data_IF_909101164745
#
_entry.id   IF_909101164745
#
_cell.length_a   1.000
_cell.length_b   1.000
_cell.length_c   1.000
_cell.angle_alpha   90.00
_cell.angle_beta   90.00
_cell.angle_gamma   90.00
#
_symmetry.space_group_name_H-M   'P 1'
#
loop_
_entity.id
_entity.type
_entity.pdbx_description
1 polymer ?
#
# COMPACT_ATOMS: atom_id res chain seq x y z
N UNK A 1 18.63 -16.84 -1.63
CA UNK A 1 17.84 -17.69 -2.69
C UNK A 1 19.26 -18.17 -3.04
N UNK A 2 20.75 -17.74 -3.34
CA UNK A 2 22.45 -18.15 -3.80
C UNK A 2 22.53 -19.24 -2.76
N UNK A 3 22.54 -19.17 -1.47
CA UNK A 3 23.26 -19.64 -0.25
C UNK A 3 22.24 -20.81 0.32
N UNK A 4 20.71 -20.78 -0.15
CA UNK A 4 20.27 -21.95 0.12
C UNK A 4 19.72 -22.94 -0.87
N UNK A 5 20.84 -22.76 -2.63
CA UNK A 5 20.42 -23.26 -3.63
C UNK A 5 19.12 -23.56 -4.43
N UNK A 6 18.13 -22.24 -4.05
CA UNK A 6 16.91 -22.35 -5.09
C UNK A 6 17.53 -22.38 -6.04
N UNK A 7 17.07 -23.25 -7.40
CA UNK A 7 16.68 -23.44 -8.43
C UNK A 7 15.94 -21.67 -9.43
N UNK A 8 17.15 -21.42 -10.37
CA UNK A 8 16.46 -19.90 -10.93
C UNK A 8 15.35 -20.63 -12.14
N UNK A 9 14.81 -19.57 -12.44
CA UNK A 9 13.20 -19.71 -13.32
C UNK A 9 13.80 -20.28 -14.67
N UNK A 10 15.38 -20.08 -15.44
CA UNK A 10 16.01 -21.05 -16.41
C UNK A 10 16.11 -22.50 -15.64
N UNK A 11 16.47 -22.47 -15.10
CA UNK A 11 16.72 -23.95 -14.49
C UNK A 11 15.70 -24.78 -14.43
N UNK A 12 14.80 -24.06 -13.14
CA UNK A 12 13.59 -24.88 -13.55
C UNK A 12 12.72 -25.10 -14.69
N UNK A 13 12.79 -24.04 -15.61
CA UNK A 13 11.91 -24.44 -16.78
C UNK A 13 12.63 -25.12 -17.91
N UNK A 14 14.47 -25.67 -17.60
CA UNK A 14 15.04 -26.59 -18.43
C UNK A 14 14.39 -28.12 -17.60
N UNK A 15 14.53 -28.18 -16.53
CA UNK A 15 14.48 -29.40 -15.82
C UNK A 15 12.97 -29.50 -15.81
N UNK A 16 11.63 -28.81 -16.25
CA UNK A 16 10.42 -28.96 -16.04
C UNK A 16 10.04 -29.78 -17.43
N UNK A 17 10.84 -28.67 -18.33
CA UNK A 17 10.08 -28.55 -19.68
C UNK A 17 10.65 -29.41 -20.94
N UNK A 18 12.29 -29.45 -20.83
CA UNK A 18 13.31 -30.14 -21.51
C UNK A 18 13.64 -28.80 -22.78
N UNK A 19 13.19 -27.42 -22.26
CA UNK A 19 13.26 -26.25 -23.11
C UNK A 19 13.84 -25.31 -22.13
N UNK A 20 14.85 -24.82 -22.66
CA UNK A 20 15.89 -23.26 -21.92
C UNK A 20 16.48 -22.38 -23.39
N UNK A 21 16.74 -21.54 -23.12
CA UNK A 21 17.95 -20.32 -23.63
C UNK A 21 19.20 -21.38 -23.65
N UNK A 22 19.27 -21.14 -25.15
CA UNK A 22 20.79 -21.74 -25.10
C UNK A 22 22.01 -20.99 -25.04
N UNK A 23 21.87 -20.22 -25.17
CA UNK A 23 23.32 -19.07 -24.98
C UNK A 23 24.15 -19.94 -23.31
N UNK A 24 25.33 -20.03 -23.72
CA UNK A 24 26.66 -20.58 -22.92
C UNK A 24 26.65 -19.37 -22.14
N UNK A 25 25.78 -18.99 -20.83
CA UNK A 25 25.90 -18.18 -19.68
C UNK A 25 26.59 -18.84 -18.31
N UNK A 26 28.25 -18.05 -17.93
CA UNK A 26 28.76 -19.10 -16.90
C UNK A 26 28.10 -19.62 -16.00
N UNK A 27 26.81 -18.43 -15.72
CA UNK A 27 26.37 -18.63 -13.93
C UNK A 27 24.72 -18.58 -14.09
N UNK A 28 24.47 -19.40 -15.05
CA UNK A 28 22.68 -19.87 -14.80
C UNK A 28 21.88 -20.09 -13.42
N UNK A 29 22.96 -20.66 -12.96
CA UNK A 29 22.55 -20.88 -11.82
C UNK A 29 22.60 -20.10 -10.32
N UNK A 30 22.93 -18.98 -10.65
CA UNK A 30 22.65 -17.72 -9.86
C UNK A 30 21.55 -16.59 -10.00
N UNK A 31 20.99 -16.95 -9.10
CA UNK A 31 19.94 -15.57 -8.91
C UNK A 31 20.80 -14.55 -9.02
N UNK A 32 20.51 -13.56 -10.26
CA UNK A 32 20.40 -11.93 -10.15
C UNK A 32 19.38 -10.90 -9.75
N UNK A 33 19.67 -10.02 -8.87
CA UNK A 33 18.84 -9.01 -8.56
C UNK A 33 18.26 -8.12 -9.40
N UNK A 34 18.46 -7.92 -10.78
CA UNK A 34 17.55 -8.04 -12.10
C UNK A 34 16.60 -8.81 -12.57
N UNK A 35 16.73 -10.48 -12.36
CA UNK A 35 15.73 -11.30 -12.09
C UNK A 35 14.82 -11.38 -11.34
N UNK A 36 15.08 -11.39 -9.94
CA UNK A 36 14.00 -10.93 -9.17
C UNK A 36 13.37 -9.58 -9.09
N UNK A 37 13.89 -8.73 -9.42
CA UNK A 37 13.24 -7.56 -9.78
C UNK A 37 11.91 -7.07 -10.40
N UNK A 38 12.82 -8.30 -11.78
CA UNK A 38 11.26 -8.51 -13.07
C UNK A 38 10.49 -9.39 -12.50
N UNK A 39 10.85 -10.31 -11.42
CA UNK A 39 9.49 -10.97 -11.15
C UNK A 39 8.46 -10.17 -10.08
N UNK A 40 8.95 -9.49 -9.32
CA UNK A 40 8.24 -8.95 -7.98
C UNK A 40 7.83 -7.82 -8.70
N UNK A 41 8.08 -6.94 -10.02
CA UNK A 41 7.43 -6.28 -11.24
C UNK A 41 6.35 -6.93 -11.88
N UNK A 42 6.03 -8.48 -12.52
CA UNK A 42 5.50 -8.87 -13.05
C UNK A 42 3.71 -8.54 -12.67
N UNK A 43 2.83 -8.52 -13.45
CA UNK A 43 1.81 -8.39 -12.93
C UNK A 43 0.88 -9.39 -13.00
N UNK A 44 1.17 -10.58 -14.15
CA UNK A 44 1.11 -12.01 -13.99
C UNK A 44 1.06 -12.24 -12.88
N UNK A 45 1.95 -12.21 -11.83
CA UNK A 45 1.17 -12.78 -10.29
C UNK A 45 -0.17 -12.13 -9.58
N UNK A 46 -0.45 -11.01 -10.14
CA UNK A 46 -1.64 -10.74 -9.75
C UNK A 46 -3.08 -11.10 -10.58
N UNK A 47 -2.71 -12.07 -11.49
CA UNK A 47 -3.48 -12.93 -12.56
C UNK A 47 -3.91 -11.48 -14.09
N UNK A 48 -3.08 -10.29 -13.86
CA UNK A 48 -3.34 -9.67 -15.34
C UNK A 48 -2.29 -10.19 -16.08
N UNK A 49 -2.48 -9.68 -17.14
CA UNK A 49 -1.69 -10.50 -18.75
C UNK A 49 -2.01 -9.19 -19.76
N UNK A 50 -0.74 -9.09 -19.72
CA UNK A 50 -0.13 -7.41 -20.78
C UNK A 50 -0.04 -7.86 -22.00
N UNK A 51 -1.01 -7.45 -23.37
CA UNK A 51 -0.52 -7.89 -24.81
C UNK A 51 0.01 -6.47 -25.31
N UNK A 52 1.06 -6.37 -26.33
CA UNK A 52 1.19 -5.60 -27.30
C UNK A 52 2.08 -4.48 -26.08
N UNK A 53 3.15 -5.15 -25.27
CA UNK A 53 4.02 -4.34 -24.68
C UNK A 53 4.92 -3.56 -25.43
N UNK A 54 5.44 -4.47 -26.64
CA UNK A 54 6.84 -3.91 -27.33
C UNK A 54 5.71 -3.81 -28.75
N UNK A 55 6.39 -3.08 -29.95
CA UNK A 55 5.85 -3.17 -31.46
C UNK A 55 7.39 -2.61 -32.25
N UNK A 56 7.13 -3.18 -33.18
CA UNK A 56 8.50 -2.80 -34.47
C UNK A 56 8.42 -1.51 -34.64
N UNK A 57 9.27 -0.55 -34.75
CA UNK A 57 9.63 0.54 -35.09
C UNK A 57 8.89 1.14 -36.39
N UNK A 58 9.62 0.01 -37.44
CA UNK A 58 9.24 0.09 -38.70
C UNK A 58 9.13 -0.73 -39.14
N UNK A 59 8.51 -1.29 -40.27
CA UNK A 59 7.98 -2.91 -40.72
C UNK A 59 9.59 -3.44 -41.03
N UNK A 60 10.37 -2.89 -41.60
CA UNK A 60 11.70 -3.49 -42.25
C UNK A 60 12.86 -3.37 -41.00
N UNK A 61 12.41 -3.02 -39.69
CA UNK A 61 13.73 -2.60 -38.63
C UNK A 61 13.40 -3.82 -37.83
N UNK A 62 14.35 -3.89 -37.21
CA UNK A 62 15.08 -4.96 -35.85
C UNK A 62 14.50 -3.86 -34.32
N UNK A 63 14.81 -2.64 -34.57
CA UNK A 63 14.64 -2.02 -33.55
C UNK A 63 13.26 -2.22 -33.21
N UNK A 64 12.87 -2.79 -31.53
CA UNK A 64 11.88 -2.82 -30.63
C UNK A 64 11.73 -1.79 -30.10
N UNK A 65 10.86 -1.08 -29.78
CA UNK A 65 10.39 -0.10 -28.98
C UNK A 65 8.99 -0.18 -27.85
N UNK A 66 9.20 -0.34 -26.67
CA UNK A 66 7.92 -0.07 -25.83
C UNK A 66 6.54 0.92 -25.89
N UNK A 67 5.69 0.14 -26.11
CA UNK A 67 4.28 0.83 -26.32
C UNK A 67 4.00 1.20 -25.13
N UNK A 68 3.34 2.83 -24.98
CA UNK A 68 3.11 3.16 -23.93
C UNK A 68 2.18 2.23 -23.24
N UNK A 69 1.82 2.63 -21.75
CA UNK A 69 0.79 1.92 -21.06
C UNK A 69 -0.79 1.59 -21.32
N UNK A 70 -0.56 3.36 -22.19
CA UNK A 70 -2.34 3.42 -22.21
C UNK A 70 -2.55 2.62 -23.90
N UNK A 71 -1.72 2.35 -24.57
CA UNK A 71 -1.56 1.88 -25.60
C UNK A 71 -1.68 0.21 -25.81
N UNK A 72 -1.61 -0.40 -24.50
CA UNK A 72 -1.60 -1.49 -24.11
C UNK A 72 -2.52 -2.44 -23.82
N UNK A 73 -3.19 -3.94 -24.47
CA UNK A 73 -3.83 -4.63 -24.39
C UNK A 73 -3.75 -5.55 -22.28
N UNK A 74 -4.83 -5.07 -21.94
CA UNK A 74 -4.81 -5.19 -20.41
C UNK A 74 -5.76 -6.41 -20.41
N UNK A 75 -5.69 -7.64 -19.66
CA UNK A 75 -6.83 -8.37 -19.76
C UNK A 75 -6.35 -8.92 -18.01
N UNK A 76 -7.05 -8.18 -17.08
CA UNK A 76 -7.60 -8.78 -15.38
C UNK A 76 -7.81 -9.83 -14.89
N UNK A 77 -7.70 -10.39 -14.27
CA UNK A 77 -8.23 -12.22 -14.05
C UNK A 77 -8.45 -13.19 -15.36
N UNK A 78 -7.36 -13.29 -16.08
CA UNK A 78 -6.92 -14.26 -17.06
C UNK A 78 -6.96 -15.46 -16.39
N UNK A 79 -5.77 -15.15 -15.52
CA UNK A 79 -5.15 -16.14 -14.77
C UNK A 79 -5.08 -16.58 -13.38
N UNK A 80 -4.97 -17.41 -12.52
CA UNK A 80 -5.34 -17.49 -11.28
C UNK A 80 -3.92 -16.72 -10.21
N UNK A 81 -4.39 -15.75 -9.28
CA UNK A 81 -3.69 -14.97 -8.75
C UNK A 81 -2.83 -15.47 -7.71
N UNK A 82 -1.73 -15.39 -7.64
CA UNK A 82 -0.55 -15.89 -6.65
C UNK A 82 -0.18 -15.23 -5.64
N UNK A 83 -0.40 -14.15 -5.74
CA UNK A 83 -0.68 -13.09 -5.05
C UNK A 83 -1.65 -11.84 -4.87
N UNK A 84 -1.83 -11.57 -3.53
CA UNK A 84 -3.31 -10.29 -3.35
C UNK A 84 -2.50 -9.41 -4.08
N UNK A 85 -3.40 -8.17 -4.95
CA UNK A 85 -3.23 -6.89 -5.51
C UNK A 85 -2.49 -5.92 -4.47
N UNK A 86 -2.83 -6.18 -3.30
CA UNK A 86 -2.62 -5.07 -2.31
C UNK A 86 -1.05 -5.27 -2.02
N UNK A 87 -0.86 -6.21 -1.83
CA UNK A 87 0.66 -6.94 -1.32
C UNK A 87 1.52 -6.78 -2.53
N UNK A 88 0.77 -6.92 -3.79
CA UNK A 88 1.63 -6.40 -5.14
C UNK A 88 1.70 -4.86 -5.75
N UNK A 89 0.79 -4.01 -4.79
CA UNK A 89 1.10 -2.60 -5.07
C UNK A 89 1.65 -2.12 -4.10
N UNK A 90 1.72 -2.60 -2.98
CA UNK A 90 2.85 -2.12 -1.86
C UNK A 90 4.10 -2.55 -2.40
N UNK A 91 4.73 -3.45 -3.18
CA UNK A 91 5.87 -3.49 -3.30
C UNK A 91 6.63 -3.06 -4.44
N UNK A 92 5.71 -2.46 -5.59
CA UNK A 92 5.73 -1.59 -6.50
C UNK A 92 5.94 -0.26 -6.44
N UNK A 93 5.08 0.55 -4.82
CA UNK A 93 5.22 1.54 -4.38
C UNK A 93 6.48 1.56 -4.13
N UNK A 94 7.24 0.66 -3.25
CA UNK A 94 8.52 0.41 -2.46
C UNK A 94 9.61 0.42 -3.52
N UNK A 95 9.44 0.14 -4.69
CA UNK A 95 10.76 0.52 -5.60
C UNK A 95 10.26 2.40 -6.40
N UNK A 96 9.21 2.70 -6.39
CA UNK A 96 9.02 3.93 -7.30
C UNK A 96 9.52 4.48 -5.51
N UNK A 97 9.38 4.83 -4.33
CA UNK A 97 9.79 5.67 -3.28
C UNK A 97 11.50 5.32 -3.50
N UNK A 98 11.92 4.09 -3.97
CA UNK A 98 13.57 3.99 -3.60
C UNK A 98 14.40 4.61 -4.45
N UNK A 99 13.21 4.86 -5.65
CA UNK A 99 13.98 5.72 -6.99
C UNK A 99 13.56 7.34 -6.77
N UNK A 100 12.87 7.75 -6.07
CA UNK A 100 12.54 9.12 -5.82
C UNK A 100 13.54 9.55 -4.86
N UNK A 101 13.89 8.86 -3.31
CA UNK A 101 14.89 8.83 -2.47
C UNK A 101 16.28 8.70 -3.37
N UNK A 102 16.50 8.42 -4.21
CA UNK A 102 18.13 8.32 -4.59
C UNK A 102 18.41 7.70 -4.42
N UNK A 103 18.61 6.67 -3.40
CA UNK A 103 19.06 5.82 -2.86
C UNK A 103 20.00 4.45 -3.72
N UNK A 104 21.22 4.58 -3.85
CA UNK A 104 22.37 3.84 -4.03
C UNK A 104 22.90 3.30 -3.01
N UNK A 105 22.70 1.64 -4.11
CA UNK A 105 23.70 1.01 -3.64
C UNK A 105 25.29 0.54 -3.98
N UNK A 106 26.15 0.74 -3.61
CA UNK A 106 27.35 0.67 -4.15
C UNK A 106 28.48 -0.58 -3.04
N UNK A 107 27.81 -1.96 -4.15
CA UNK A 107 28.66 -2.79 -3.08
C UNK A 107 28.49 -3.18 -1.68
N UNK A 108 28.02 -2.46 -1.13
CA UNK A 108 27.23 -2.66 0.46
C UNK A 108 26.46 -2.44 0.66
N UNK A 109 25.99 -3.34 2.01
CA UNK A 109 24.46 -3.03 2.62
C UNK A 109 23.56 -1.69 2.38
N UNK A 110 22.83 -1.53 2.24
CA UNK A 110 21.86 -0.19 2.46
C UNK A 110 21.94 0.43 3.93
N UNK A 111 22.44 1.46 4.46
CA UNK A 111 22.03 1.99 5.69
C UNK A 111 20.43 2.14 6.10
N UNK A 112 19.80 2.06 6.95
CA UNK A 112 18.94 2.28 7.70
C UNK A 112 18.04 3.12 6.96
N UNK A 113 18.29 4.44 7.13
CA UNK A 113 18.28 5.89 7.19
C UNK A 113 18.31 6.49 5.61
N UNK A 114 19.60 5.49 5.04
CA UNK A 114 19.65 5.76 3.60
C UNK A 114 18.41 6.51 2.65
N UNK A 115 18.57 7.80 1.62
CA UNK A 115 17.64 8.20 0.93
C UNK A 115 16.85 8.84 1.83
N UNK A 116 16.13 8.60 2.97
CA UNK A 116 15.00 9.26 3.88
C UNK A 116 15.45 10.49 4.23
N UNK A 117 16.49 10.28 4.62
CA UNK A 117 17.62 11.43 5.05
C UNK A 117 17.32 13.08 4.06
N UNK A 118 17.00 14.26 4.29
CA UNK A 118 16.91 15.00 3.80
C UNK A 118 17.68 16.70 4.44
N UNK A 119 18.45 17.28 4.18
CA UNK A 119 19.23 18.80 4.72
C UNK A 119 18.14 19.58 4.39
N UNK A 120 17.70 20.05 5.62
CA UNK A 120 17.04 21.18 5.48
C UNK A 120 17.42 22.52 4.77
N UNK A 121 18.84 23.02 4.98
CA UNK A 121 19.17 23.68 4.53
C UNK A 121 19.64 23.79 2.74
N UNK A 122 19.55 22.54 2.57
CA UNK A 122 20.28 22.44 0.90
C UNK A 122 19.40 21.47 0.24
N UNK A 123 18.26 20.90 0.46
CA UNK A 123 17.33 19.44 0.28
C UNK A 123 18.08 18.68 -0.37
N UNK A 124 19.62 18.48 -0.35
CA UNK A 124 20.27 17.06 -0.73
C UNK A 124 20.00 16.12 0.41
N UNK A 125 20.27 15.24 0.09
CA UNK A 125 20.43 13.69 1.01
C UNK A 125 21.40 13.62 2.02
N UNK A 126 21.35 12.99 3.38
CA UNK A 126 22.76 12.60 3.78
C UNK A 126 22.99 11.66 3.51
N UNK A 127 24.27 11.37 3.48
CA UNK A 127 24.82 9.94 2.93
C UNK A 127 26.10 9.44 4.20
N UNK A 128 25.77 8.59 4.32
CA UNK A 128 26.66 7.92 5.89
C UNK A 128 28.12 7.82 4.99
N UNK A 129 29.13 8.06 6.32
CA UNK A 129 30.49 7.77 6.27
C UNK A 129 30.56 7.25 7.53
N UNK A 130 32.09 6.54 7.01
CA UNK A 130 32.89 5.89 8.20
C UNK A 130 34.02 6.52 9.22
N UNK A 131 33.65 6.54 10.44
CA UNK A 131 34.71 6.94 11.25
C UNK A 131 35.67 6.28 11.96
N UNK A 132 37.09 5.95 11.64
CA UNK A 132 37.72 4.92 12.18
C UNK A 132 38.22 5.22 13.41
N UNK A 133 37.82 5.10 14.75
CA UNK A 133 38.88 5.12 16.21
C UNK A 133 39.29 4.44 16.60
N UNK A 134 40.19 4.70 17.53
CA UNK A 134 40.58 3.72 18.60
C UNK A 134 39.67 2.30 19.63
N UNK A 135 38.56 3.08 19.54
CA UNK A 135 37.87 2.39 20.30
C UNK A 135 36.69 1.78 18.97
N UNK A 136 36.74 2.12 17.87
CA UNK A 136 36.17 0.90 17.11
C UNK A 136 35.87 2.03 16.05
N UNK A 137 34.69 1.53 14.52
CA UNK A 137 34.23 2.45 13.56
C UNK A 137 33.17 2.77 14.01
N UNK A 138 32.97 4.24 14.08
CA UNK A 138 31.25 4.63 14.11
C UNK A 138 31.28 5.29 12.74
N UNK A 139 29.54 5.37 12.57
CA UNK A 139 28.89 5.65 11.04
C UNK A 139 27.80 6.95 11.01
N UNK A 140 28.40 7.69 10.52
CA UNK A 140 27.48 9.07 10.75
C UNK A 140 26.96 8.91 9.47
N UNK A 141 25.77 10.03 9.75
CA UNK A 141 24.73 10.59 8.51
C UNK A 141 25.58 12.20 8.16
N UNK A 142 26.04 12.29 7.06
CA UNK A 142 26.28 13.91 6.73
C UNK A 142 25.47 14.32 5.43
N UNK A 143 25.42 15.67 5.24
CA UNK A 143 25.21 16.35 4.26
C UNK A 143 25.76 16.22 3.03
N UNK A 144 25.17 15.82 2.13
CA UNK A 144 25.89 15.58 0.71
C UNK A 144 26.83 16.95 0.16
N UNK A 145 26.20 17.74 0.09
CA UNK A 145 26.45 18.92 -0.39
C UNK A 145 27.73 19.74 0.59
N UNK A 146 27.72 19.13 2.01
CA UNK A 146 28.78 19.85 2.60
C UNK A 146 30.21 19.15 2.26
N UNK A 147 29.66 17.71 2.62
CA UNK A 147 30.68 16.56 2.50
C UNK A 147 31.54 17.01 0.30
N UNK A 148 30.73 17.06 -0.29
CA UNK A 148 31.32 17.74 -1.36
C UNK A 148 31.77 18.87 -1.84
N UNK A 149 31.59 19.96 -1.37
CA UNK A 149 31.86 21.25 -1.71
C UNK A 149 32.42 21.65 -0.44
N UNK A 150 32.10 21.70 0.79
CA UNK A 150 32.91 22.19 2.19
C UNK A 150 31.43 23.28 2.78
N UNK A 151 32.23 23.97 4.01
CA UNK A 151 31.48 24.41 4.82
C UNK A 151 30.71 25.61 4.07
N UNK A 152 31.44 26.38 2.88
CA UNK A 152 30.87 27.30 2.16
C UNK A 152 29.40 27.34 1.28
N UNK A 153 29.05 25.63 1.48
CA UNK A 153 27.69 25.55 0.15
C UNK A 153 26.76 24.48 1.06
N UNK A 154 26.88 24.55 2.22
CA UNK A 154 25.84 23.76 3.88
C UNK A 154 26.79 23.67 4.81
N UNK A 155 26.13 23.67 5.79
CA UNK A 155 26.30 23.32 7.27
C UNK A 155 26.99 21.72 7.16
N UNK A 156 27.57 21.23 8.09
CA UNK A 156 27.84 19.82 8.13
C UNK A 156 27.20 18.91 8.54
N UNK A 157 25.83 18.94 9.16
CA UNK A 157 24.92 18.22 9.71
C UNK A 157 24.95 17.17 10.07
N UNK A 158 25.69 16.57 10.92
CA UNK A 158 26.26 15.22 11.13
C UNK A 158 25.70 14.88 12.51
N UNK A 159 24.62 13.51 11.80
CA UNK A 159 23.90 12.50 12.69
C UNK A 159 24.57 11.42 12.93
N UNK A 160 24.46 11.02 14.35
CA UNK A 160 24.86 9.29 14.55
C UNK A 160 23.95 8.69 14.17
N UNK A 161 24.01 7.31 14.18
CA UNK A 161 23.29 6.49 13.64
C UNK A 161 22.13 6.05 14.85
N UNK A 162 22.54 6.15 16.08
CA UNK A 162 22.49 5.81 17.13
C UNK A 162 21.08 6.99 17.33
N UNK A 163 21.64 8.27 17.31
CA UNK A 163 20.87 9.57 17.41
C UNK A 163 19.72 9.44 16.98
N UNK A 164 19.83 9.17 15.32
CA UNK A 164 18.43 9.07 14.79
C UNK A 164 17.60 7.80 15.08
N UNK A 165 18.35 6.60 15.83
CA UNK A 165 17.23 5.68 16.21
C UNK A 165 16.36 6.01 17.07
N UNK A 166 17.13 6.76 18.15
CA UNK A 166 16.00 6.94 19.17
C UNK A 166 15.13 8.08 19.18
N UNK A 167 15.19 9.54 18.50
CA UNK A 167 14.69 9.91 17.71
C UNK A 167 13.43 9.30 16.93
N UNK A 168 13.49 8.84 16.16
CA UNK A 168 12.41 7.52 15.21
C UNK A 168 11.25 7.32 16.12
N UNK A 169 12.22 5.93 17.36
CA UNK A 169 11.25 5.49 18.13
C UNK A 169 10.73 6.46 19.29
N UNK A 170 10.86 7.64 19.47
CA UNK A 170 10.21 8.74 20.51
C UNK A 170 8.81 9.07 19.44
N UNK A 171 9.25 9.32 18.24
CA UNK A 171 8.26 9.86 17.40
C UNK A 171 7.08 8.28 17.12
N UNK A 172 7.73 7.30 16.72
CA UNK A 172 6.89 6.46 16.34
C UNK A 172 5.92 5.52 18.11
N UNK A 173 6.61 5.82 19.20
CA UNK A 173 5.87 5.75 20.44
C UNK A 173 4.71 6.98 20.68
N UNK A 174 4.85 8.28 19.88
CA UNK A 174 4.04 9.48 20.46
C UNK A 174 2.81 9.17 18.99
N UNK A 175 3.02 8.60 17.93
CA UNK A 175 2.34 8.01 17.32
C UNK A 175 1.28 6.93 17.44
N UNK A 176 1.85 5.88 18.12
CA UNK A 176 0.95 4.73 18.72
C UNK A 176 0.33 5.12 19.95
N UNK A 177 0.84 6.34 20.92
CA UNK A 177 -0.38 7.18 21.71
C UNK A 177 -1.22 7.93 21.22
N UNK A 178 -1.20 8.63 19.96
CA UNK A 178 -1.95 9.38 19.49
C UNK A 178 -2.82 8.03 19.22
N UNK A 179 -2.83 7.48 18.37
CA UNK A 179 -3.39 6.28 17.94
C UNK A 179 -4.63 5.58 18.54
N UNK A 180 -3.94 5.51 19.69
CA UNK A 180 -4.78 4.86 21.01
C UNK A 180 -6.02 5.57 21.31
N UNK A 181 -5.48 7.12 21.79
CA UNK A 181 -6.64 7.69 21.91
C UNK A 181 -7.61 8.42 20.83
N UNK A 182 -7.12 7.92 19.35
CA UNK A 182 -7.96 7.69 18.53
C UNK A 182 -9.13 6.27 18.31
N UNK A 183 -8.47 5.62 19.19
CA UNK A 183 -9.14 4.00 19.20
C UNK A 183 -10.39 4.70 20.11
N UNK A 184 -9.11 4.73 21.76
CA UNK A 184 -10.21 4.89 22.69
C UNK A 184 -11.48 6.38 22.13
N UNK A 185 -11.57 7.01 21.18
CA UNK A 185 -12.03 8.26 21.16
C UNK A 185 -13.45 7.82 20.24
N UNK A 186 -12.75 6.47 19.21
CA UNK A 186 -13.87 5.82 18.49
C UNK A 186 -14.86 4.92 19.47
N UNK A 187 -13.88 4.30 20.58
CA UNK A 187 -15.11 3.51 21.04
C UNK A 187 -15.80 4.50 22.23
N UNK A 188 -15.73 5.58 22.41
CA UNK A 188 -16.27 5.98 23.45
C UNK A 188 -17.09 6.55 22.59
N UNK A 189 -17.07 7.26 21.38
CA UNK A 189 -18.08 7.42 20.40
C UNK A 189 -18.90 6.17 20.09
N UNK A 190 -18.62 4.86 19.90
CA UNK A 190 -19.13 3.95 19.59
C UNK A 190 -20.33 3.07 20.62
N UNK A 191 -19.69 3.72 22.24
CA UNK A 191 -20.52 3.51 23.64
C UNK A 191 -21.28 4.36 23.75
N UNK A 192 -21.32 5.97 23.60
CA UNK A 192 -22.61 6.89 23.51
C UNK A 192 -23.40 6.79 22.28
N UNK A 193 -23.17 5.84 21.26
CA UNK A 193 -24.02 5.40 19.95
C UNK A 193 -24.58 4.57 20.03
N UNK A 194 -23.96 3.39 20.30
CA UNK A 194 -24.88 1.84 20.74
C UNK A 194 -25.91 2.27 21.04
N UNK A 195 -26.34 3.02 21.71
CA UNK A 195 -27.92 3.13 22.01
C UNK A 195 -28.54 3.71 20.35
N UNK A 196 -27.74 4.18 19.73
CA UNK A 196 -28.41 4.61 18.04
C UNK A 196 -27.86 3.20 16.97
N UNK A 197 -26.95 2.61 17.55
CA UNK A 197 -26.74 1.71 16.37
C UNK A 197 -27.79 0.36 16.46
N UNK A 198 -28.19 0.10 17.99
CA UNK A 198 -29.41 -0.73 18.26
C UNK A 198 -30.53 0.42 17.59
N UNK A 199 -31.12 1.50 17.24
CA UNK A 199 -31.77 1.70 16.55
C UNK A 199 -31.80 1.63 15.20
N UNK A 200 -30.31 2.25 14.64
CA UNK A 200 -29.92 1.97 12.94
C UNK A 200 -30.34 0.07 12.58
N UNK A 201 -29.77 -0.88 13.76
CA UNK A 201 -29.84 -2.00 13.58
C UNK A 201 -31.95 -2.64 13.04
N UNK A 202 -32.15 -2.07 14.12
CA UNK A 202 -33.74 -2.10 14.08
C UNK A 202 -34.66 -1.57 12.98
N UNK A 203 -33.76 0.05 12.52
CA UNK A 203 -34.37 0.44 10.98
C UNK A 203 -33.92 -0.19 10.09
N UNK A 204 -33.00 -1.11 9.70
CA UNK A 204 -31.90 -1.95 8.86
C UNK A 204 -33.41 -3.22 9.15
N UNK A 205 -33.66 -3.40 10.05
CA UNK A 205 -34.53 -4.87 10.10
C UNK A 205 -35.91 -4.47 9.69
N UNK A 206 -36.44 -3.06 9.85
CA UNK A 206 -37.36 -2.66 9.62
C UNK A 206 -37.81 -2.79 8.06
N UNK A 207 -36.81 -2.22 7.60
CA UNK A 207 -36.70 -1.77 6.04
C UNK A 207 -36.61 -2.87 5.33
N UNK A 208 -36.21 -3.80 5.66
CA UNK A 208 -35.65 -5.17 5.39
C UNK A 208 -37.27 -5.73 5.23
N UNK A 209 -37.80 -5.65 6.52
CA UNK A 209 -39.83 -5.96 6.58
C UNK A 209 -39.85 -5.72 5.59
N UNK A 210 -40.18 -4.60 5.50
CA UNK A 210 -41.15 -4.07 4.66
C UNK A 210 -40.81 -4.34 3.26
N UNK A 211 -39.53 -4.26 3.01
CA UNK A 211 -39.28 -4.57 1.58
C UNK A 211 -39.82 -6.19 1.33
N UNK A 212 -39.90 -6.97 2.40
CA UNK A 212 -40.00 -8.64 2.01
C UNK A 212 -41.61 -8.25 1.92
N UNK A 213 -42.22 -7.45 2.77
CA UNK A 213 -43.52 -7.80 2.47
C UNK A 213 -44.51 -6.75 1.19
N UNK A 214 -43.54 -5.77 0.62
CA UNK A 214 -43.95 -5.16 -0.41
C UNK A 214 -43.85 -6.01 -1.34
N UNK A 215 -42.67 -6.55 -1.42
CA UNK A 215 -42.58 -8.17 -2.75
C UNK A 215 -43.56 -8.55 -2.54
N UNK A 216 -44.15 -9.20 -1.49
CA UNK A 216 -45.09 -10.00 -1.63
C UNK A 216 -46.40 -9.30 -1.57
N UNK A 217 -46.71 -8.58 -1.62
CA UNK A 217 -48.14 -7.48 -2.41
C UNK A 217 -47.95 -7.74 -3.79
N UNK A 218 -46.28 -7.07 -4.33
CA UNK A 218 -46.31 -7.50 -5.98
C UNK A 218 -46.68 -8.80 -6.33
N UNK A 219 -46.16 -9.55 -5.58
CA UNK A 219 -46.52 -11.56 -6.16
C UNK A 219 -47.93 -11.70 -6.09
N UNK A 220 -48.51 -11.28 -4.70
CA UNK A 220 -50.65 -11.26 -4.50
C UNK A 220 -51.24 -10.51 -5.75
N UNK A 221 -50.99 -9.18 -5.97
CA UNK A 221 -51.27 -8.78 -7.57
C UNK A 221 -51.39 -9.78 -8.51
N UNK A 222 -50.24 -10.59 -8.49
CA UNK A 222 -49.99 -11.16 -9.89
C UNK A 222 -51.00 -12.79 -9.64
N UNK A 223 -51.29 -12.93 -8.63
CA UNK A 223 -51.59 -14.00 -8.05
C UNK A 223 -53.87 -13.48 -8.12
N UNK A 224 -53.74 -12.22 -8.22
CA UNK A 224 -54.99 -11.74 -7.98
C UNK A 224 -55.57 -11.88 -9.52
N UNK A 225 -54.90 -11.55 -10.34
CA UNK A 225 -54.43 -11.18 -11.95
C UNK A 225 -54.83 -12.68 -12.61
N UNK A 226 -54.14 -13.43 -12.33
CA UNK A 226 -54.27 -14.83 -12.81
C UNK A 226 -55.65 -15.71 -12.13
N UNK A 227 -56.26 -15.18 -11.38
CA UNK A 227 -57.46 -15.60 -10.82
C UNK A 227 -59.10 -14.76 -11.55
N UNK A 228 -58.31 -13.74 -12.42
CA UNK A 228 -58.99 -12.86 -13.47
C UNK A 228 -60.03 -12.08 -12.09
N UNK A 229 -59.63 -11.87 -10.90
CA UNK A 229 -60.38 -10.78 -9.62
C UNK A 229 -59.81 -9.69 -9.85
N UNK A 230 -58.74 -9.53 -11.01
CA UNK A 230 -58.20 -8.07 -11.29
C UNK A 230 -58.12 -7.74 -12.90
N UNK A 231 -58.63 -6.56 -12.90
CA UNK A 231 -58.54 -5.98 -14.65
C UNK A 231 -56.42 -5.70 -15.02
N UNK A 232 -56.19 -6.08 -16.59
CA UNK A 232 -54.57 -5.92 -16.17
C UNK A 232 -54.08 -4.53 -16.47
N UNK A 233 -55.46 -3.63 -16.62
CA UNK A 233 -54.93 -2.26 -16.77
C UNK A 233 -54.47 -1.63 -14.84
N UNK A 234 -56.08 -1.97 -14.13
CA UNK A 234 -55.11 -1.97 -12.76
C UNK A 234 -54.15 -2.53 -12.02
N UNK A 235 -54.29 -3.99 -12.46
CA UNK A 235 -52.53 -4.32 -12.11
C UNK A 235 -51.51 -3.52 -12.78
N UNK A 236 -51.55 -2.82 -13.38
CA UNK A 236 -50.38 -2.67 -14.18
C UNK A 236 -50.11 -0.65 -13.26
N UNK A 237 -51.17 -0.35 -12.57
CA UNK A 237 -51.65 0.49 -11.95
C UNK A 237 -50.63 -0.02 -10.33
N UNK A 238 -51.18 -0.61 -10.07
CA UNK A 238 -50.70 -1.23 -8.91
C UNK A 238 -49.43 -1.65 -8.81
N UNK A 239 -48.74 -2.24 -9.60
CA UNK A 239 -47.74 -3.02 -9.79
C UNK A 239 -46.67 -1.33 -9.74
N UNK A 240 -47.07 -0.90 -10.66
CA UNK A 240 -45.71 0.72 -10.74
C UNK A 240 -46.39 1.28 -9.66
N UNK A 241 -46.90 1.88 -8.73
CA UNK A 241 -47.11 2.14 -7.77
C UNK A 241 -45.60 1.43 -6.41
N UNK A 242 -46.08 0.48 -6.51
CA UNK A 242 -45.44 -0.56 -5.56
C UNK A 242 -43.89 -0.74 -5.84
N UNK A 243 -43.66 -0.85 -7.16
CA UNK A 243 -42.32 -0.85 -7.09
C UNK A 243 -41.42 0.35 -7.26
N UNK A 244 -42.46 1.62 -7.47
CA UNK A 244 -41.80 2.27 -7.17
C UNK A 244 -41.43 3.11 -5.60
N UNK A 245 -42.54 2.62 -4.62
CA UNK A 245 -42.12 2.61 -3.14
C UNK A 245 -41.29 1.98 -2.91
N UNK A 246 -40.93 0.32 -3.59
CA UNK A 246 -40.36 -0.93 -2.96
C UNK A 246 -38.61 0.25 -3.50
N UNK A 247 -38.31 0.63 -4.48
CA UNK A 247 -37.32 1.30 -4.84
C UNK A 247 -36.69 2.34 -4.47
N UNK A 248 -37.52 3.25 -3.41
CA UNK A 248 -37.32 4.25 -2.44
C UNK A 248 -37.06 3.60 -1.04
N UNK A 249 -37.59 2.25 -0.57
CA UNK A 249 -37.05 1.49 0.06
C UNK A 249 -35.56 0.63 0.11
N UNK A 250 -35.42 0.43 -0.69
CA UNK A 250 -34.29 -0.23 -0.92
C UNK A 250 -33.26 0.70 -1.03
N UNK A 251 -33.19 1.90 -1.57
CA UNK A 251 -32.33 3.19 -1.63
C UNK A 251 -31.77 3.97 -0.29
N UNK A 252 -33.14 3.66 0.33
CA UNK A 252 -32.77 3.99 1.87
C UNK A 252 -32.10 2.83 3.24
N UNK A 253 -32.42 1.39 2.81
CA UNK A 253 -31.72 0.58 2.57
C UNK A 253 -30.04 0.50 2.86
N UNK A 254 -29.41 0.61 1.62
CA UNK A 254 -28.01 0.56 0.94
C UNK A 254 -27.38 2.05 1.57
N UNK A 255 -28.26 3.00 1.77
CA UNK A 255 -28.00 4.23 2.43
C UNK A 255 -27.67 3.67 4.08
N UNK A 256 -28.53 3.15 4.56
CA UNK A 256 -28.10 2.80 5.89
C UNK A 256 -27.26 1.88 6.20
N UNK A 257 -26.86 0.45 5.14
CA UNK A 257 -26.20 -0.02 5.24
C UNK A 257 -24.35 0.05 4.99
N UNK A 258 -24.18 1.23 4.37
CA UNK A 258 -23.36 1.47 3.41
C UNK A 258 -22.34 2.50 4.89
N UNK A 259 -23.22 3.01 5.80
CA UNK A 259 -22.81 3.92 6.52
C UNK A 259 -22.29 3.04 8.05
N UNK A 260 -22.80 1.82 7.54
CA UNK A 260 -22.40 1.19 9.21
C UNK A 260 -21.01 0.28 8.56
N UNK A 261 -20.91 -0.05 6.96
CA UNK A 261 -19.72 -0.88 6.51
C UNK A 261 -18.20 0.35 6.50
N UNK A 262 -18.32 1.18 6.26
CA UNK A 262 -17.44 2.62 6.23
C UNK A 262 -16.85 2.44 7.74
N UNK A 263 -17.61 2.73 8.64
CA UNK A 263 -17.31 3.08 9.72
C UNK A 263 -16.56 1.47 10.81
N UNK A 264 -16.69 0.50 10.07
CA UNK A 264 -16.46 -0.87 11.23
C UNK A 264 -15.09 -1.10 10.05
N UNK A 265 -14.73 -1.08 8.93
CA UNK A 265 -13.99 -0.85 8.08
C UNK A 265 -12.94 0.40 8.75
N UNK A 266 -13.09 1.97 9.01
CA UNK A 266 -12.08 2.62 9.39
C UNK A 266 -11.63 1.90 11.16
N UNK A 267 -12.25 1.53 11.91
CA UNK A 267 -12.17 0.73 12.94
C UNK A 267 -11.22 -0.42 12.98
N UNK A 268 -11.23 -1.25 12.02
CA UNK A 268 -10.38 -2.38 11.82
C UNK A 268 -9.36 -2.06 11.20
N UNK A 269 -8.71 -0.90 10.40
CA UNK A 269 -7.58 -0.08 9.57
C UNK A 269 -7.10 0.14 10.85
N UNK A 270 -7.37 1.09 11.74
CA UNK A 270 -6.39 1.42 12.87
C UNK A 270 -6.66 0.35 13.99
N UNK A 271 -7.05 -0.34 13.88
CA UNK A 271 -6.64 -1.56 15.11
C UNK A 271 -5.61 -2.30 14.47
N UNK A 272 -5.49 -2.95 13.11
CA UNK A 272 -4.31 -3.46 11.93
C UNK A 272 -3.02 -2.55 12.28
N UNK A 273 -3.32 -0.88 11.58
CA UNK A 273 -2.22 0.21 12.14
C UNK A 273 -1.22 -0.18 13.35
N UNK A 274 -2.01 -0.09 14.51
CA UNK A 274 -1.86 0.07 16.12
C UNK A 274 -0.99 -1.58 16.48
N UNK A 275 -1.37 -2.39 16.20
CA UNK A 275 -0.86 -4.01 15.80
C UNK A 275 0.98 -3.79 15.67
N UNK A 276 0.28 -3.28 14.15
CA UNK A 276 1.80 -3.34 13.58
C UNK A 276 2.61 -2.31 14.23
N UNK A 277 2.72 -1.21 14.36
CA UNK A 277 3.30 0.08 15.49
C UNK A 277 3.41 -0.66 16.80
N UNK A 278 2.37 -1.58 17.28
CA UNK A 278 2.90 -2.13 18.47
C UNK A 278 4.66 -3.18 18.60
N UNK A 279 4.17 -3.94 17.31
CA UNK A 279 4.92 -5.04 17.15
C UNK A 279 6.78 -4.75 16.52
N UNK A 280 6.44 -3.07 16.05
CA UNK A 280 7.77 -2.57 15.66
C UNK A 280 8.46 -2.18 17.28
N UNK A 281 7.63 -1.41 17.66
CA UNK A 281 8.23 -0.79 19.01
C UNK A 281 8.66 -1.74 19.84
N UNK A 282 7.53 -3.46 20.22
CA UNK A 282 8.57 -3.85 20.82
C UNK A 282 9.48 -4.74 20.51
N UNK A 283 9.74 -4.70 19.30
CA UNK A 283 10.75 -5.49 18.56
C UNK A 283 12.47 -4.63 18.62
N UNK A 284 11.94 -3.80 18.94
CA UNK A 284 13.16 -2.12 18.88
C UNK A 284 14.24 -2.75 18.08
N UNK A 285 13.27 -3.07 16.44
CA UNK A 285 13.75 -3.73 15.17
C UNK A 285 13.05 -2.84 14.29
N UNK A 286 13.46 -1.97 13.16
CA UNK A 286 13.25 -1.04 11.93
C UNK A 286 14.26 -1.56 11.13
N UNK A 287 13.68 -2.27 10.33
CA UNK A 287 14.27 -2.24 8.75
C UNK A 287 14.14 -1.12 7.88
N UNK A 288 15.41 -0.77 6.94
CA UNK A 288 15.12 0.15 5.88
C UNK A 288 13.78 0.16 4.80
N UNK A 289 13.17 -1.22 4.76
CA UNK A 289 11.94 -1.23 4.46
C UNK A 289 10.46 -0.84 5.20
N UNK A 290 10.50 -1.16 6.69
CA UNK A 290 9.43 -0.59 7.86
C UNK A 290 9.43 0.72 7.23
N UNK A 291 10.44 1.94 7.47
CA UNK A 291 10.85 3.04 7.30
C UNK A 291 10.30 3.60 6.06
N UNK A 292 10.86 2.86 4.83
CA UNK A 292 10.31 3.69 3.87
C UNK A 292 8.61 3.55 4.09
N UNK A 293 7.96 2.51 4.36
CA UNK A 293 6.76 2.34 4.19
C UNK A 293 5.43 3.16 5.62
N UNK A 294 6.43 3.60 6.74
CA UNK A 294 6.03 4.41 7.94
C UNK A 294 6.09 6.06 7.43
N UNK A 295 7.60 6.63 6.86
CA UNK A 295 7.67 7.74 6.49
C UNK A 295 8.41 8.15 5.45
N UNK A 296 7.94 9.25 4.78
CA UNK A 296 8.00 9.75 3.56
C UNK A 296 9.63 10.26 3.61
N UNK A 297 9.65 11.34 4.58
CA UNK A 297 11.18 11.70 4.51
C UNK A 297 11.35 12.34 6.05
N UNK A 298 12.92 12.56 6.00
CA UNK A 298 13.52 12.98 7.50
C UNK A 298 13.99 14.09 7.48
N UNK A 299 13.70 15.73 7.65
CA UNK A 299 14.32 17.07 7.24
C UNK A 299 15.29 16.86 8.29
N UNK A 300 16.51 17.51 8.27
CA UNK A 300 17.67 17.66 9.19
C UNK A 300 18.20 19.43 9.29
N UNK A 301 17.19 19.66 10.17
CA UNK A 301 18.19 21.64 10.10
C UNK A 301 19.10 21.56 10.92
N UNK A 302 20.39 22.59 11.01
CA UNK A 302 20.71 23.13 12.01
C UNK A 302 20.32 24.22 13.11
N UNK A 303 20.64 23.65 13.96
CA UNK A 303 19.80 24.82 15.21
C UNK A 303 21.06 25.56 15.92
N UNK A 304 20.35 26.69 15.94
CA UNK A 304 21.20 28.20 16.66
C UNK A 304 21.66 27.95 17.65
N UNK A 305 21.02 27.30 18.59
CA UNK A 305 22.28 26.41 20.07
C UNK A 305 22.48 24.96 19.94
N UNK A 306 23.50 24.80 19.45
CA UNK A 306 24.51 23.67 19.71
C UNK A 306 23.68 22.64 19.37
N UNK A 307 23.43 21.81 18.27
CA UNK A 307 21.76 20.96 17.83
C UNK A 307 21.97 20.77 16.50
N UNK A 308 21.04 19.60 16.63
CA UNK A 308 19.75 19.21 14.80
C UNK A 308 18.20 19.44 15.42
N UNK A 309 17.91 20.05 15.18
CA UNK A 309 16.52 20.06 14.80
C UNK A 309 15.98 18.86 13.65
N UNK A 310 15.28 17.73 14.03
CA UNK A 310 14.82 16.03 13.06
C UNK A 310 13.37 16.69 12.90
N UNK A 311 12.92 16.77 11.46
CA UNK A 311 11.52 16.92 11.08
C UNK A 311 10.91 15.70 10.59
N UNK A 312 10.21 14.62 10.73
CA UNK A 312 10.06 13.61 10.59
C UNK A 312 8.45 14.33 9.49
N UNK A 313 8.39 13.95 8.28
CA UNK A 313 7.06 14.58 7.82
C UNK A 313 6.34 13.39 6.43
N UNK A 314 5.40 13.32 6.51
CA UNK A 314 4.37 12.04 5.80
C UNK A 314 4.73 10.52 7.05
N UNK A 315 4.48 10.75 8.39
CA UNK A 315 3.98 9.40 8.74
C UNK A 315 2.47 9.31 8.41
N UNK A 316 2.68 7.98 7.09
CA UNK A 316 1.65 7.26 6.27
C UNK A 316 0.42 6.98 7.74
N UNK A 317 -0.89 7.39 7.68
CA UNK A 317 -1.35 6.52 8.60
C UNK A 317 -2.21 5.45 8.09
N UNK A 318 -2.26 4.31 8.16
CA UNK A 318 -2.51 3.25 7.27
C UNK A 318 -3.74 3.02 7.87
#
# INVERSE_FOLDING_TARGET
MNEHHIETPAIRKATLYGYGWKKEWDYKHLWYSDTVKRILKDDVYIGTVRRGTTKRNKINSNKIVRVAPEDQFVHEGLIPFIIDKTEFEAVNAMFIKRVENGVRAKGNAIYKYTGLLKCGECGKNLVTIGSVSKSGRKLFYVCTTYNKYGKAYCSRHILSHDDIDSIIFEQLEALYQSGLLKMDNLDKSLEERQQSNKDTGKVIERLQTSIHAKKGEIKNYSKQLAKELITEELFLEMTKEASVELGKMERRLIEAESFQEIRDNEKEKVASALDILKEIIDKKELTHADLVMLIDKIVVYERKSKGLDIEVCGIHHF
#
